data_IF_260094345910
#
_entry.id   IF_260094345910
#
_cell.length_a   1.000
_cell.length_b   1.000
_cell.length_c   1.000
_cell.angle_alpha   90.00
_cell.angle_beta   90.00
_cell.angle_gamma   90.00
#
_symmetry.space_group_name_H-M   'P 1'
#
loop_
_entity.id
_entity.type
_entity.pdbx_description
1 polymer ?
#
# COMPACT_ATOMS: atom_id res chain seq x y z
N UNK A 1 -14.62 -23.13 -0.54
CA UNK A 1 -15.34 -22.29 -0.58
C UNK A 1 -14.92 -21.12 -1.35
N UNK A 2 -13.61 -20.69 -0.21
CA UNK A 2 -12.47 -19.52 -1.17
C UNK A 2 -11.46 -19.48 -1.27
N UNK A 3 -10.90 -18.79 -2.51
CA UNK A 3 -9.58 -18.80 -3.15
C UNK A 3 -9.25 -17.19 -2.57
N UNK A 4 -7.96 -17.35 -2.12
CA UNK A 4 -7.33 -15.78 -1.64
C UNK A 4 -5.80 -15.72 -2.37
N UNK A 5 -5.15 -14.63 -2.74
CA UNK A 5 -3.89 -14.61 -3.65
C UNK A 5 -3.31 -13.15 -3.87
N UNK A 6 -2.24 -13.13 -3.56
CA UNK A 6 -1.24 -11.75 -4.01
C UNK A 6 -0.27 -12.07 -5.09
N UNK A 7 -0.11 -12.37 -6.31
CA UNK A 7 0.97 -12.54 -7.05
C UNK A 7 2.12 -11.34 -6.73
N UNK A 8 3.34 -11.90 -7.05
CA UNK A 8 4.30 -10.82 -7.19
C UNK A 8 4.32 -9.67 -7.92
N UNK A 9 4.28 -8.62 -7.50
CA UNK A 9 4.35 -7.52 -8.68
C UNK A 9 5.34 -6.52 -9.13
N UNK A 10 6.54 -6.75 -8.67
CA UNK A 10 7.72 -6.26 -9.29
C UNK A 10 7.77 -5.93 -10.73
N UNK A 11 7.24 -6.96 -11.54
CA UNK A 11 7.12 -6.66 -12.86
C UNK A 11 6.14 -5.88 -13.45
N UNK A 12 5.32 -5.51 -12.88
CA UNK A 12 3.76 -4.98 -12.93
C UNK A 12 4.12 -3.09 -11.96
N UNK A 13 5.02 -3.24 -11.03
CA UNK A 13 4.95 -1.76 -10.49
C UNK A 13 5.66 -0.88 -12.21
N UNK A 14 4.92 0.09 -11.83
CA UNK A 14 5.60 1.25 -12.70
C UNK A 14 6.54 1.93 -12.52
N UNK A 15 6.89 1.98 -11.02
CA UNK A 15 8.50 2.09 -10.87
C UNK A 15 9.65 1.40 -10.82
N UNK A 16 9.12 0.29 -12.14
CA UNK A 16 10.53 -0.81 -12.37
C UNK A 16 10.13 -0.39 -13.71
N UNK A 17 11.12 0.34 -14.37
CA UNK A 17 11.57 0.63 -15.75
C UNK A 17 12.24 -0.64 -16.82
N UNK A 18 12.51 -1.58 -16.20
CA UNK A 18 12.55 -3.23 -17.26
C UNK A 18 11.50 -4.09 -16.66
N UNK A 19 10.64 -3.65 -16.51
CA UNK A 19 8.88 -4.68 -16.04
C UNK A 19 8.98 -5.08 -17.49
N UNK A 20 8.22 -6.27 -17.69
CA UNK A 20 7.87 -7.17 -18.48
C UNK A 20 6.41 -6.85 -18.35
N UNK A 21 5.94 -6.50 -17.66
CA UNK A 21 4.70 -7.18 -16.93
C UNK A 21 4.13 -9.11 -16.88
N UNK A 22 3.06 -9.23 -17.19
CA UNK A 22 2.64 -10.64 -17.61
C UNK A 22 3.56 -11.66 -18.37
N UNK A 23 4.39 -10.94 -19.41
CA UNK A 23 5.45 -11.63 -20.30
C UNK A 23 7.14 -12.23 -19.21
N UNK A 24 6.67 -11.65 -18.20
CA UNK A 24 7.50 -12.23 -17.11
C UNK A 24 7.19 -13.76 -16.51
N UNK A 25 8.29 -14.27 -16.24
CA UNK A 25 8.03 -15.86 -15.24
C UNK A 25 6.92 -15.38 -14.05
N UNK A 26 7.69 -14.16 -13.79
CA UNK A 26 7.36 -14.09 -12.19
C UNK A 26 5.73 -12.96 -12.14
N UNK A 27 5.83 -12.74 -13.89
CA UNK A 27 4.59 -11.36 -13.64
C UNK A 27 3.66 -12.53 -14.44
N UNK A 28 3.55 -13.74 -14.75
CA UNK A 28 2.87 -14.28 -15.19
C UNK A 28 2.05 -14.77 -14.45
N UNK A 29 2.27 -15.31 -13.09
CA UNK A 29 1.75 -15.74 -11.97
C UNK A 29 0.44 -15.62 -11.69
N UNK A 30 0.11 -14.20 -12.24
CA UNK A 30 -1.29 -13.65 -11.80
C UNK A 30 -2.35 -14.60 -12.70
N UNK A 31 -1.60 -14.72 -13.71
CA UNK A 31 -2.75 -15.62 -14.84
C UNK A 31 -2.28 -17.05 -14.85
N UNK A 32 -1.36 -17.33 -13.83
CA UNK A 32 -1.57 -19.04 -13.69
C UNK A 32 -2.36 -18.89 -12.49
N UNK A 33 -2.13 -18.06 -11.84
CA UNK A 33 -3.66 -18.28 -9.94
C UNK A 33 -4.80 -17.99 -11.07
N UNK A 34 -5.23 -16.72 -12.08
CA UNK A 34 -6.60 -17.06 -12.29
C UNK A 34 -6.98 -18.11 -13.16
N UNK A 35 -5.93 -19.02 -14.10
CA UNK A 35 -6.20 -20.59 -14.46
C UNK A 35 -6.38 -21.28 -12.90
N UNK A 36 -6.17 -21.19 -12.11
CA UNK A 36 -5.85 -21.87 -10.89
C UNK A 36 -7.49 -21.87 -10.56
N UNK A 37 -7.92 -20.76 -10.44
CA UNK A 37 -9.12 -20.50 -9.80
C UNK A 37 -10.25 -21.23 -10.87
N UNK A 38 -10.05 -21.19 -12.08
CA UNK A 38 -10.58 -21.40 -12.77
C UNK A 38 -10.93 -23.22 -12.37
N UNK A 39 -9.69 -23.77 -12.62
CA UNK A 39 -9.88 -25.15 -12.08
C UNK A 39 -10.35 -25.49 -10.85
N UNK A 40 -10.39 -24.81 -9.73
CA UNK A 40 -10.97 -25.28 -8.77
C UNK A 40 -12.62 -25.04 -8.93
N UNK A 41 -13.03 -24.14 -9.22
CA UNK A 41 -14.45 -23.81 -9.65
C UNK A 41 -15.03 -25.36 -10.19
N UNK A 42 -14.49 -25.72 -10.85
CA UNK A 42 -14.69 -26.87 -11.92
C UNK A 42 -14.49 -28.40 -11.32
N UNK A 43 -13.46 -28.44 -10.33
CA UNK A 43 -13.51 -29.41 -9.67
C UNK A 43 -14.59 -29.21 -8.62
N UNK A 44 -14.70 -28.16 -7.89
CA UNK A 44 -16.03 -28.28 -6.21
C UNK A 44 -17.33 -28.09 -7.05
N UNK A 45 -17.55 -28.14 -8.58
CA UNK A 45 -19.18 -27.97 -9.56
C UNK A 45 -18.78 -29.75 -9.67
N UNK A 46 -17.44 -30.28 -9.89
CA UNK A 46 -18.09 -31.28 -10.29
C UNK A 46 -18.33 -32.87 -9.23
N UNK A 47 -17.39 -32.37 -8.32
CA UNK A 47 -17.45 -33.75 -7.10
C UNK A 47 -17.84 -33.09 -6.01
N UNK A 48 -18.82 -31.93 -5.92
CA UNK A 48 -19.28 -31.50 -4.63
C UNK A 48 -20.74 -31.25 -5.07
N UNK A 49 -20.86 -29.95 -5.57
CA UNK A 49 -22.27 -29.35 -6.26
C UNK A 49 -22.08 -28.91 -7.12
N UNK A 50 -22.74 -29.02 -8.43
CA UNK A 50 -22.90 -28.55 -9.74
C UNK A 50 -23.17 -26.84 -9.66
N UNK A 51 -23.73 -26.29 -8.63
CA UNK A 51 -24.05 -24.96 -8.12
C UNK A 51 -23.08 -24.70 -7.47
N UNK A 52 -22.04 -25.16 -7.08
CA UNK A 52 -21.00 -24.82 -5.77
C UNK A 52 -20.45 -23.81 -6.05
N UNK A 53 -20.91 -22.44 -5.27
CA UNK A 53 -20.20 -21.06 -5.40
C UNK A 53 -18.93 -21.17 -5.01
N UNK A 54 -17.95 -20.97 -5.33
CA UNK A 54 -16.47 -20.73 -5.10
C UNK A 54 -15.73 -19.44 -5.34
N UNK A 55 -15.91 -18.51 -4.20
CA UNK A 55 -15.60 -17.13 -4.56
C UNK A 55 -13.79 -17.18 -4.33
N UNK A 56 -12.95 -15.97 -4.74
CA UNK A 56 -11.92 -15.61 -5.13
C UNK A 56 -11.87 -14.21 -4.94
N UNK A 57 -10.04 -14.31 -4.53
CA UNK A 57 -9.80 -12.65 -3.93
C UNK A 57 -8.15 -12.46 -4.75
N UNK A 58 -8.28 -11.41 -5.47
CA UNK A 58 -6.80 -11.54 -5.81
C UNK A 58 -6.60 -10.08 -5.88
N UNK A 59 -5.34 -9.69 -5.34
CA UNK A 59 -4.77 -8.38 -5.06
C UNK A 59 -3.90 -8.02 -6.20
N UNK A 60 -3.53 -7.14 -6.63
CA UNK A 60 -2.44 -6.52 -7.11
C UNK A 60 -1.93 -5.30 -7.63
N UNK A 61 -0.44 -4.59 -7.67
CA UNK A 61 -0.78 -2.99 -8.29
C UNK A 61 -1.63 -3.18 -9.46
N UNK A 62 -2.12 -1.86 -10.03
CA UNK A 62 -2.21 -1.78 -11.68
C UNK A 62 -1.38 -1.97 -12.25
N UNK A 63 -2.01 -2.85 -13.69
CA UNK A 63 -1.20 -2.74 -14.43
C UNK A 63 -1.14 -2.05 -15.74
N UNK A 64 -0.44 -1.51 -16.48
CA UNK A 64 -0.84 -0.12 -16.99
C UNK A 64 -0.21 -0.74 -18.50
N UNK A 65 -0.13 -2.05 -19.28
CA UNK A 65 -0.29 -2.66 -20.09
C UNK A 65 -1.42 -3.58 -20.80
N UNK A 66 -1.18 -4.94 -20.15
CA UNK A 66 -1.66 -5.87 -20.27
C UNK A 66 -3.01 -6.01 -19.51
N UNK A 67 -3.60 -5.38 -19.44
CA UNK A 67 -5.14 -5.01 -18.19
C UNK A 67 -5.94 -5.77 -18.95
N UNK A 68 -5.92 -6.04 -20.12
CA UNK A 68 -7.75 -6.54 -20.61
C UNK A 68 -6.97 -8.08 -20.88
N UNK A 69 -6.27 -8.69 -20.99
CA UNK A 69 -5.54 -9.73 -21.08
C UNK A 69 -5.95 -10.52 -19.40
N UNK A 70 -5.74 -9.98 -18.40
CA UNK A 70 -5.76 -10.39 -17.18
C UNK A 70 -6.96 -10.11 -16.63
N UNK A 71 -7.79 -9.40 -17.18
CA UNK A 71 -9.17 -9.43 -16.91
C UNK A 71 -9.95 -10.62 -17.35
N UNK A 72 -9.67 -10.33 -19.00
CA UNK A 72 -10.13 -12.09 -19.99
C UNK A 72 -9.69 -12.87 -18.81
N UNK A 73 -8.90 -13.03 -18.12
CA UNK A 73 -8.48 -14.55 -17.65
C UNK A 73 -9.54 -14.55 -16.19
N UNK A 74 -9.52 -13.41 -15.43
CA UNK A 74 -10.35 -13.55 -14.56
C UNK A 74 -11.44 -13.51 -14.72
N UNK A 75 -12.16 -13.28 -16.02
CA UNK A 75 -13.75 -13.20 -16.30
C UNK A 75 -14.34 -12.14 -16.00
N UNK A 76 -13.85 -11.32 -14.88
CA UNK A 76 -14.17 -10.12 -14.56
C UNK A 76 -13.13 -8.70 -14.37
N UNK A 77 -14.06 -7.65 -14.55
CA UNK A 77 -13.18 -6.13 -14.64
C UNK A 77 -12.34 -6.02 -13.24
N UNK A 78 -11.04 -5.66 -13.33
CA UNK A 78 -10.78 -5.01 -12.10
C UNK A 78 -11.23 -4.14 -11.10
N UNK A 79 -11.65 -4.02 -9.41
CA UNK A 79 -11.92 -3.54 -9.00
C UNK A 79 -10.82 -2.29 -8.22
N UNK A 80 -10.29 -0.99 -8.96
CA UNK A 80 -9.73 -0.77 -8.38
C UNK A 80 -9.74 0.67 -7.05
N UNK A 81 -9.47 0.50 -6.07
CA UNK A 81 -9.17 1.88 -4.88
C UNK A 81 -8.14 1.56 -4.39
N UNK A 82 -7.58 2.90 -4.23
CA UNK A 82 -6.57 3.37 -3.34
C UNK A 82 -6.80 3.50 -1.70
N UNK A 83 -6.30 3.27 -1.57
CA UNK A 83 -5.92 3.27 0.69
C UNK A 83 -5.76 4.09 0.76
N UNK A 84 -5.66 5.84 -0.17
CA UNK A 84 -5.28 7.22 0.46
C UNK A 84 -7.41 7.28 1.20
N UNK A 85 -8.17 6.38 0.28
CA UNK A 85 -9.75 7.04 0.49
C UNK A 85 -9.82 6.40 1.84
N UNK A 86 -9.40 6.03 2.74
CA UNK A 86 -9.65 5.21 4.05
C UNK A 86 -8.39 5.62 5.26
N UNK A 87 -7.13 5.05 4.41
CA UNK A 87 -5.43 5.29 5.30
C UNK A 87 -5.17 6.50 5.14
N UNK A 88 -3.70 6.49 5.66
CA UNK A 88 -2.76 7.43 5.71
C UNK A 88 -1.73 7.30 4.73
N UNK A 89 -2.19 6.57 3.98
CA UNK A 89 -1.27 5.99 2.32
C UNK A 89 -1.75 6.54 1.03
N UNK A 90 -0.82 6.73 -0.28
CA UNK A 90 -1.32 6.73 -0.94
C UNK A 90 -1.28 5.51 -1.44
N UNK A 91 -1.87 4.12 -1.56
CA UNK A 91 -1.37 2.76 -2.51
C UNK A 91 -2.83 2.36 -3.07
N UNK A 92 -2.99 2.63 -4.70
CA UNK A 92 -3.78 2.35 -5.79
C UNK A 92 -3.28 0.57 -5.53
N UNK A 93 -4.43 -0.02 -5.64
CA UNK A 93 -4.67 -1.56 -5.97
C UNK A 93 -5.82 -2.11 -7.23
N UNK A 94 -5.45 -2.97 -7.81
CA UNK A 94 -6.19 -3.79 -8.65
C UNK A 94 -6.95 -5.01 -7.66
N UNK A 95 -8.24 -4.72 -7.78
CA UNK A 95 -8.81 -5.91 -6.89
C UNK A 95 -9.68 -6.65 -7.83
N UNK A 96 -9.68 -8.14 -8.35
CA UNK A 96 -10.78 -9.22 -8.62
C UNK A 96 -11.25 -10.54 -7.92
N UNK A 97 -12.37 -10.26 -7.75
CA UNK A 97 -13.21 -10.80 -7.04
C UNK A 97 -14.15 -10.62 -7.35
N UNK A 98 -14.93 -11.78 -6.92
CA UNK A 98 -16.93 -12.26 -7.63
C UNK A 98 -17.81 -12.03 -6.66
N UNK A 99 -17.87 -11.13 -5.46
CA UNK A 99 -19.11 -10.76 -4.82
C UNK A 99 -18.79 -9.57 -5.24
N UNK A 100 -20.28 -8.57 -5.27
CA UNK A 100 -20.52 -7.68 -4.70
C UNK A 100 -19.67 -6.84 -3.50
N UNK A 101 -18.82 -5.36 -4.04
CA UNK A 101 -18.33 -4.94 -2.60
C UNK A 101 -19.32 -4.12 -2.02
N UNK A 102 -19.12 -4.16 -0.43
CA UNK A 102 -20.48 -3.20 -0.19
C UNK A 102 -20.05 -1.71 -0.65
N UNK A 103 -21.29 -0.70 -0.84
CA UNK A 103 -20.63 0.95 -1.14
C UNK A 103 -19.84 1.08 -0.38
N UNK A 104 -18.77 1.85 -0.93
CA UNK A 104 -17.79 2.57 -0.07
C UNK A 104 -18.45 3.57 1.02
N UNK A 105 -18.03 3.23 2.07
CA UNK A 105 -18.52 3.85 3.10
C UNK A 105 -18.00 5.28 3.05
N UNK A 106 -19.31 6.53 3.51
CA UNK A 106 -19.13 7.45 3.54
C UNK A 106 -17.97 7.87 4.34
N UNK A 107 -16.94 7.86 4.32
CA UNK A 107 -15.72 8.12 5.83
C UNK A 107 -15.66 9.11 5.88
N UNK A 108 -16.65 9.75 7.10
CA UNK A 108 -16.25 11.07 7.76
C UNK A 108 -14.60 11.17 8.82
N UNK A 109 -14.51 9.84 8.99
CA UNK A 109 -12.68 9.65 9.82
C UNK A 109 -12.10 9.19 8.99
N UNK A 110 -11.13 9.70 8.01
CA UNK A 110 -10.02 8.75 6.96
C UNK A 110 -8.94 9.04 8.26
N UNK A 111 -8.37 7.95 8.48
CA UNK A 111 -6.95 7.92 8.94
C UNK A 111 -6.24 9.19 8.42
N UNK A 112 -5.34 9.91 9.05
CA UNK A 112 -4.17 10.86 8.42
C UNK A 112 -2.78 10.17 9.08
N UNK A 113 -2.10 10.45 8.07
CA UNK A 113 -0.65 10.59 7.60
C UNK A 113 -0.43 10.64 9.08
N UNK A 114 -0.68 11.90 9.77
CA UNK A 114 -0.73 12.56 11.16
C UNK A 114 -0.43 11.47 12.31
N UNK A 115 -2.00 10.83 12.20
CA UNK A 115 -2.22 10.22 13.03
C UNK A 115 -1.12 8.75 13.35
N UNK A 116 -0.54 8.55 12.68
CA UNK A 116 0.29 7.15 12.11
C UNK A 116 1.55 7.32 13.12
N UNK A 117 2.37 8.80 13.18
CA UNK A 117 3.81 8.18 14.19
C UNK A 117 3.46 9.26 15.47
N UNK A 118 4.41 8.58 16.14
CA UNK A 118 4.77 9.07 17.62
C UNK A 118 5.60 9.97 17.76
N UNK A 119 5.43 10.28 19.17
CA UNK A 119 6.47 11.29 19.70
C UNK A 119 6.60 12.79 18.78
N UNK A 120 5.10 13.41 17.76
CA UNK A 120 5.32 14.78 17.69
C UNK A 120 5.87 14.71 15.77
N UNK A 121 6.05 13.29 15.35
CA UNK A 121 6.82 13.16 14.18
C UNK A 121 5.23 12.81 13.36
N UNK A 122 5.42 13.60 12.03
CA UNK A 122 5.28 13.59 10.68
C UNK A 122 5.51 13.88 9.82
N UNK A 123 4.69 13.64 8.69
CA UNK A 123 5.14 13.89 7.17
C UNK A 123 5.99 15.26 6.80
N UNK A 124 7.19 15.64 6.09
CA UNK A 124 8.05 16.35 6.42
C UNK A 124 6.47 18.03 6.29
N UNK A 125 5.79 17.48 4.74
CA UNK A 125 5.37 18.72 4.82
C UNK A 125 3.93 18.91 5.77
N UNK A 126 3.55 18.24 6.32
CA UNK A 126 2.76 18.20 8.02
C UNK A 126 3.56 18.90 8.83
N UNK A 127 4.78 18.75 8.55
CA UNK A 127 5.53 19.37 9.76
C UNK A 127 5.94 21.04 9.54
N UNK A 128 5.84 20.94 8.00
CA UNK A 128 6.05 22.69 7.52
C UNK A 128 4.74 23.12 7.58
N UNK A 129 4.08 22.48 6.78
CA UNK A 129 2.75 23.93 7.00
C UNK A 129 1.67 23.12 7.44
N UNK A 130 1.55 24.97 8.36
CA UNK A 130 0.21 24.45 9.25
C UNK A 130 -1.17 23.81 8.59
N UNK A 131 -1.98 23.00 8.97
CA UNK A 131 -2.86 22.74 8.43
C UNK A 131 -3.52 22.05 6.91
N UNK A 132 -1.99 21.57 6.19
CA UNK A 132 -1.86 20.34 5.37
C UNK A 132 -2.24 19.04 6.23
N UNK A 133 -2.68 17.82 5.61
CA UNK A 133 -2.81 17.07 5.59
C UNK A 133 -2.50 15.83 4.34
N UNK A 134 -1.07 15.83 4.01
CA UNK A 134 -0.47 15.23 3.09
C UNK A 134 -0.53 13.17 3.64
N UNK A 135 -0.93 13.14 2.13
CA UNK A 135 -0.98 11.17 2.78
C UNK A 135 0.42 10.75 2.11
N UNK A 136 1.13 9.67 3.18
CA UNK A 136 2.44 9.59 2.97
C UNK A 136 2.47 8.51 1.34
N UNK A 137 3.21 8.41 0.40
CA UNK A 137 3.36 8.02 -0.52
C UNK A 137 3.68 6.35 -0.26
N UNK A 138 3.27 5.27 -0.85
CA UNK A 138 3.26 4.10 -0.52
C UNK A 138 4.94 3.72 -0.19
N UNK A 139 5.85 3.46 0.97
CA UNK A 139 6.97 3.28 1.35
C UNK A 139 7.76 2.14 1.32
N UNK A 140 7.26 1.47 -0.64
CA UNK A 140 8.11 0.32 -0.89
C UNK A 140 8.60 0.68 -1.75
N UNK A 141 9.59 1.30 -1.28
CA UNK A 141 11.09 1.12 -1.49
C UNK A 141 11.18 0.25 -2.06
N UNK A 142 11.26 -0.60 -3.63
CA UNK A 142 12.17 -1.44 -4.33
C UNK A 142 13.62 -1.52 -3.30
N UNK A 143 14.03 -3.05 -2.75
CA UNK A 143 15.49 -2.36 -1.93
C UNK A 143 16.57 -1.60 -2.34
N UNK A 144 16.64 -1.25 -3.79
CA UNK A 144 17.39 0.23 -4.24
C UNK A 144 17.03 1.64 -3.86
N UNK A 145 15.54 1.95 -3.24
CA UNK A 145 14.88 3.05 -2.47
C UNK A 145 15.01 2.75 -0.96
N UNK A 146 14.70 1.73 -0.30
CA UNK A 146 15.33 1.32 0.92
C UNK A 146 16.18 2.94 1.84
N UNK A 147 17.21 3.39 1.03
CA UNK A 147 18.00 4.54 1.13
C UNK A 147 18.28 5.70 0.64
N UNK A 148 16.76 5.76 -0.07
CA UNK A 148 16.21 7.06 -0.39
C UNK A 148 15.87 8.59 0.06
N UNK A 149 17.01 9.08 0.15
CA UNK A 149 16.34 10.66 1.27
C UNK A 149 15.63 11.13 1.11
N UNK A 150 14.92 11.61 -0.28
CA UNK A 150 13.80 11.98 -0.82
C UNK A 150 12.41 12.09 -0.59
N UNK A 151 12.59 10.31 -0.02
CA UNK A 151 10.94 9.92 -0.48
C UNK A 151 10.87 9.35 1.56
N UNK A 152 11.67 9.15 2.45
CA UNK A 152 11.62 8.27 3.62
C UNK A 152 12.29 8.28 5.06
N UNK A 153 11.96 10.08 5.32
CA UNK A 153 11.75 11.41 6.13
C UNK A 153 10.54 11.54 6.63
N UNK A 154 10.45 11.41 8.17
CA UNK A 154 9.68 12.02 9.50
C UNK A 154 10.38 13.26 9.31
N UNK A 155 9.81 14.21 9.81
CA UNK A 155 10.10 15.97 10.39
C UNK A 155 8.92 16.38 11.82
N UNK A 156 10.05 16.75 12.68
CA UNK A 156 9.11 17.36 13.82
C UNK A 156 9.89 18.82 14.03
N UNK A 157 9.12 19.28 14.69
CA UNK A 157 9.31 20.79 15.15
C UNK A 157 10.36 20.18 16.19
N UNK A 158 11.79 20.90 16.42
CA UNK A 158 12.74 21.00 17.80
C UNK A 158 12.24 20.94 19.01
N UNK A 159 12.70 20.79 19.97
CA UNK A 159 12.27 20.95 21.44
C UNK A 159 12.85 22.58 21.78
N UNK A 160 11.92 23.21 22.73
CA UNK A 160 12.09 24.63 22.77
C UNK A 160 11.53 25.54 21.64
N UNK A 161 11.28 25.15 20.51
CA UNK A 161 11.10 25.93 18.90
C UNK A 161 9.17 26.38 19.82
N UNK A 162 9.10 28.03 19.73
CA UNK A 162 7.67 28.16 19.91
C UNK A 162 7.16 29.05 18.84
N UNK A 163 6.65 27.86 17.70
CA UNK A 163 6.21 28.04 16.39
C UNK A 163 4.84 29.46 16.58
N UNK A 164 4.23 29.60 17.75
CA UNK A 164 3.45 30.62 17.45
C UNK A 164 3.72 31.86 18.05
N UNK A 165 5.26 32.24 18.44
CA UNK A 165 5.57 33.49 17.91
C UNK A 165 6.68 33.86 16.89
N UNK A 166 6.84 32.97 16.56
CA UNK A 166 8.00 33.03 15.43
C UNK A 166 7.44 33.01 13.95
N UNK A 167 5.98 32.45 14.08
CA UNK A 167 5.77 32.04 12.70
C UNK A 167 4.40 32.15 12.60
N UNK A 168 3.46 33.04 11.66
CA UNK A 168 2.67 33.41 11.26
C UNK A 168 1.49 32.52 11.07
N UNK A 169 -0.08 32.26 11.81
CA UNK A 169 -0.45 31.36 11.55
C UNK A 169 -0.75 30.98 9.70
N UNK A 170 -0.49 29.63 9.16
CA UNK A 170 -0.33 29.14 7.66
C UNK A 170 0.81 29.59 7.22
N UNK A 171 1.48 29.98 7.81
CA UNK A 171 3.30 30.70 7.83
C UNK A 171 3.88 28.78 7.59
N UNK A 172 4.99 28.46 6.58
CA UNK A 172 5.80 27.73 7.09
C UNK A 172 6.79 27.53 8.01
N UNK A 173 6.82 26.24 8.39
CA UNK A 173 8.15 26.38 9.50
C UNK A 173 9.76 25.70 8.71
N UNK A 174 10.60 27.23 9.07
CA UNK A 174 11.93 27.30 8.35
C UNK A 174 12.46 26.01 8.87
N UNK A 175 13.03 24.92 7.85
CA UNK A 175 14.05 24.27 8.36
C UNK A 175 14.82 23.86 9.01
N UNK A 176 15.32 25.31 9.79
CA UNK A 176 16.55 25.37 10.80
C UNK A 176 16.02 25.04 12.37
N UNK A 177 14.14 24.84 12.32
CA UNK A 177 13.80 24.52 12.97
C UNK A 177 12.84 23.31 13.60
N UNK A 178 13.67 22.45 12.59
CA UNK A 178 12.90 21.00 12.24
C UNK A 178 13.79 20.20 12.53
N UNK A 179 13.57 18.89 13.38
CA UNK A 179 14.32 17.98 13.09
C UNK A 179 14.16 17.08 12.36
N UNK A 180 14.59 16.15 11.60
CA UNK A 180 14.57 15.39 10.55
C UNK A 180 15.27 13.93 11.03
N UNK A 181 14.44 13.00 10.85
CA UNK A 181 14.66 11.69 10.80
C UNK A 181 14.30 10.53 9.68
N UNK A 182 14.68 9.64 9.43
CA UNK A 182 13.82 7.98 8.64
C UNK A 182 12.91 7.54 9.14
N UNK A 183 12.17 7.70 8.42
CA UNK A 183 11.12 5.75 9.14
C UNK A 183 11.11 4.77 9.52
N UNK A 184 11.25 4.52 10.49
CA UNK A 184 11.71 3.25 11.26
C UNK A 184 10.88 2.47 10.62
N UNK A 185 11.02 0.62 10.95
CA UNK A 185 10.19 -0.54 10.41
C UNK A 185 8.92 0.22 11.06
N UNK A 186 9.08 -0.28 12.07
CA UNK A 186 7.48 0.21 12.66
C UNK A 186 6.11 1.35 12.69
N UNK A 187 7.49 2.58 12.15
CA UNK A 187 6.59 3.73 11.37
C UNK A 187 6.17 2.94 9.96
N UNK A 188 6.54 2.62 9.36
CA UNK A 188 5.82 1.60 8.16
C UNK A 188 4.84 0.87 8.42
N UNK A 189 4.93 -0.24 9.45
CA UNK A 189 3.94 -1.12 10.01
C UNK A 189 2.43 -0.20 10.01
N UNK A 190 2.69 1.03 10.84
CA UNK A 190 1.50 1.47 11.17
C UNK A 190 1.22 2.33 10.13
N UNK A 191 1.39 2.81 9.38
CA UNK A 191 1.38 3.52 8.15
C UNK A 191 0.65 2.41 7.17
N UNK A 192 1.12 1.44 6.80
CA UNK A 192 0.69 0.04 5.75
C UNK A 192 -0.33 -0.38 6.84
N UNK A 193 -0.98 0.31 7.65
CA UNK A 193 -1.53 -0.82 8.49
C UNK A 193 -1.88 -2.37 8.81
N UNK A 194 -0.16 -2.50 9.39
CA UNK A 194 0.40 -3.54 9.99
C UNK A 194 0.18 -3.54 11.65
N UNK A 195 0.43 -4.87 11.95
CA UNK A 195 0.13 -4.93 13.84
C UNK A 195 2.15 -4.55 13.85
N UNK A 196 2.19 -4.08 15.04
CA UNK A 196 3.64 -3.60 15.40
C UNK A 196 4.37 -5.05 15.57
N UNK A 197 5.36 -4.71 15.25
CA UNK A 197 6.40 -5.68 15.10
C UNK A 197 6.39 -6.97 14.18
N UNK A 198 5.02 -7.06 13.10
CA UNK A 198 4.65 -7.88 12.21
C UNK A 198 6.08 -8.09 11.20
N UNK A 199 6.92 -7.06 10.81
CA UNK A 199 7.79 -6.97 9.92
C UNK A 199 9.51 -7.04 10.68
N UNK A 200 8.98 -5.83 11.88
CA UNK A 200 10.63 -5.40 12.36
C UNK A 200 10.90 -7.22 13.76
N UNK A 201 10.09 -7.50 13.86
CA UNK A 201 10.49 -9.21 14.23
C UNK A 201 11.27 -9.88 13.84
N UNK A 202 10.61 -10.06 12.83
CA UNK A 202 11.21 -11.34 11.73
C UNK A 202 12.29 -10.69 11.04
N UNK A 203 12.48 -9.37 11.01
CA UNK A 203 13.94 -8.79 10.50
C UNK A 203 14.81 -8.63 11.58
N UNK A 204 14.64 -8.59 12.63
CA UNK A 204 15.28 -8.59 14.08
C UNK A 204 16.08 -9.87 13.81
N UNK A 205 14.90 -11.01 13.97
CA UNK A 205 15.20 -12.39 14.35
C UNK A 205 16.68 -13.16 12.82
N UNK A 206 16.23 -12.79 11.83
CA UNK A 206 16.58 -13.17 10.35
C UNK A 206 18.42 -12.35 10.64
N UNK A 207 18.46 -10.91 11.07
CA UNK A 207 20.09 -10.21 11.29
C UNK A 207 20.84 -10.38 12.49
N UNK A 208 20.54 -11.12 13.64
CA UNK A 208 20.64 -11.29 15.11
C UNK A 208 21.26 -12.44 15.42
N UNK A 209 21.78 -13.15 14.34
CA UNK A 209 22.63 -14.40 14.15
C UNK A 209 24.12 -13.89 13.80
#
# INVERSE_FOLDING_TARGET
DIILGGPPCNEWSGINARRKGVDSESGSLILQFAKLINKVKKYNQKYHDVNHRTYFFCENVPEVGKVSEIENTFGISAFKVDAKTWGPCFRERAFFFNWEPNTVPEVDSVAKGTSCLKDGWKMPVNATTRGIDEKARTLLASYGRIGDPSTMYKARVKEGVDVASKYAPGADIGAEDLEYNLFETGDRERLMGLPEGYVEKPVIDLFSK
#
